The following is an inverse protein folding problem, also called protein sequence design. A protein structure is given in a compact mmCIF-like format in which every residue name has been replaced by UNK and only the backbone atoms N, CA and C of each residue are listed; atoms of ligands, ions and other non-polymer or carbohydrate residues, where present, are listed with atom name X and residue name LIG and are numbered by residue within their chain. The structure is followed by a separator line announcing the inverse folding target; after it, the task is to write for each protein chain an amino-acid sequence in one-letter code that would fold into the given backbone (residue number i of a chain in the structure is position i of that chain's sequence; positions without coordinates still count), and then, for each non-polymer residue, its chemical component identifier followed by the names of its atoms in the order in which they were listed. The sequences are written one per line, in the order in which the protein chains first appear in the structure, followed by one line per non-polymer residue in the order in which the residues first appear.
data_IF_938387944150
#
_entry.id   IF_938387944150
#
_cell.length_a   1.000
_cell.length_b   1.000
_cell.length_c   1.000
_cell.angle_alpha   90.00
_cell.angle_beta   90.00
_cell.angle_gamma   90.00
#
_symmetry.space_group_name_H-M   'P 1'
#
loop_
_entity.id
_entity.type
_entity.pdbx_description
1 polymer ?
#
# COMPACT_ATOMS: atom_id res chain seq x y z
N UNK A 1 -6.27 13.84 -13.29
CA UNK A 1 -7.68 13.17 -13.77
C UNK A 1 -7.43 12.03 -13.64
N UNK A 2 -8.82 11.54 -12.83
CA UNK A 2 -8.71 9.89 -13.32
C UNK A 2 -10.07 9.37 -13.63
N UNK A 3 -9.66 8.71 -15.14
CA UNK A 3 -10.82 8.01 -15.60
C UNK A 3 -11.34 6.62 -14.32
N UNK A 4 -12.52 6.60 -13.80
CA UNK A 4 -12.65 5.37 -12.60
C UNK A 4 -12.94 4.32 -13.51
N UNK A 5 -13.58 4.52 -14.55
CA UNK A 5 -14.00 2.86 -15.02
C UNK A 5 -12.62 2.44 -15.56
N UNK A 6 -11.83 2.87 -16.38
CA UNK A 6 -10.73 2.77 -17.02
C UNK A 6 -9.74 2.09 -15.65
N UNK A 7 -9.84 2.90 -14.86
CA UNK A 7 -8.52 3.40 -13.73
C UNK A 7 -7.35 3.93 -14.70
N UNK A 8 -7.53 4.59 -16.08
CA UNK A 8 -6.37 5.40 -16.19
C UNK A 8 -6.18 6.64 -15.46
N UNK A 9 -5.28 7.05 -15.27
CA UNK A 9 -4.75 7.99 -14.85
C UNK A 9 -4.13 9.41 -15.72
N UNK A 10 -4.36 10.33 -15.70
CA UNK A 10 -3.60 11.47 -16.93
C UNK A 10 -3.64 12.56 -16.15
N UNK A 11 -2.42 13.32 -16.62
CA UNK A 11 -1.55 14.19 -16.16
C UNK A 11 -2.04 15.10 -16.90
N UNK A 12 -2.61 15.99 -17.25
CA UNK A 12 -2.88 16.98 -17.99
C UNK A 12 -2.90 18.78 -17.45
N UNK A 13 -2.41 19.44 -18.36
CA UNK A 13 -2.74 21.03 -18.64
C UNK A 13 -3.87 21.59 -18.35
N UNK A 14 -4.19 22.69 -17.78
CA UNK A 14 -5.09 23.80 -17.71
C UNK A 14 -5.98 23.54 -18.91
N UNK A 15 -5.40 23.87 -20.29
CA UNK A 15 -5.78 23.59 -21.91
C UNK A 15 -6.19 21.83 -21.76
N UNK A 16 -5.86 20.92 -21.55
CA UNK A 16 -6.74 19.59 -21.73
C UNK A 16 -7.74 19.59 -20.60
N UNK A 17 -7.55 20.25 -19.67
CA UNK A 17 -8.65 19.71 -18.16
C UNK A 17 -9.84 20.38 -19.03
N UNK A 18 -9.92 21.78 -19.88
CA UNK A 18 -10.91 22.38 -20.15
C UNK A 18 -11.21 22.05 -21.10
N UNK A 19 -10.43 21.41 -22.22
CA UNK A 19 -11.19 20.57 -23.52
C UNK A 19 -12.30 19.46 -22.86
N UNK A 20 -11.43 18.62 -21.92
CA UNK A 20 -11.93 17.61 -21.69
C UNK A 20 -13.27 17.82 -20.83
N UNK A 21 -13.51 18.91 -20.27
CA UNK A 21 -14.69 19.23 -19.15
C UNK A 21 -15.51 19.65 -20.46
N UNK A 22 -15.50 20.66 -21.46
CA UNK A 22 -16.25 20.33 -22.83
C UNK A 22 -16.79 19.49 -23.23
N UNK A 23 -15.94 18.53 -23.61
CA UNK A 23 -15.82 17.24 -24.68
C UNK A 23 -16.84 16.37 -24.91
N UNK A 24 -17.64 16.17 -23.86
CA UNK A 24 -19.15 15.49 -23.97
C UNK A 24 -20.28 16.51 -24.54
N UNK A 25 -20.00 17.83 -24.14
CA UNK A 25 -21.49 18.42 -24.29
C UNK A 25 -21.31 19.40 -25.24
N UNK A 26 -20.28 19.11 -25.90
CA UNK A 26 -19.49 20.59 -27.57
C UNK A 26 -19.40 19.60 -28.34
N UNK A 27 -19.28 20.13 -29.31
CA UNK A 27 -18.56 19.70 -30.73
C UNK A 27 -17.16 20.69 -30.65
N UNK A 28 -16.81 20.07 -31.79
CA UNK A 28 -14.73 20.50 -31.90
C UNK A 28 -14.82 22.04 -32.14
N UNK A 29 -15.48 22.54 -32.96
CA UNK A 29 -15.54 24.18 -33.48
C UNK A 29 -15.98 24.92 -32.15
N UNK A 30 -17.18 24.13 -31.11
CA UNK A 30 -17.41 25.30 -30.48
C UNK A 30 -16.62 25.56 -29.31
N UNK A 31 -15.68 24.05 -28.85
CA UNK A 31 -14.65 23.89 -28.00
C UNK A 31 -13.55 24.65 -28.79
N UNK A 32 -13.45 24.95 -29.64
CA UNK A 32 -11.92 25.74 -30.00
C UNK A 32 -12.39 27.40 -30.22
N UNK A 33 -13.82 27.73 -30.17
CA UNK A 33 -14.32 29.40 -30.29
C UNK A 33 -13.87 29.49 -28.51
N UNK A 34 -14.48 28.84 -27.46
CA UNK A 34 -14.64 29.02 -26.29
C UNK A 34 -13.41 29.30 -25.39
N UNK A 35 -12.35 28.54 -25.98
CA UNK A 35 -10.95 28.26 -25.87
C UNK A 35 -9.90 29.62 -26.00
N UNK A 36 -10.16 30.03 -27.43
CA UNK A 36 -9.68 30.69 -28.10
C UNK A 36 -10.19 32.50 -27.34
N UNK A 37 -11.18 32.08 -26.63
CA UNK A 37 -11.50 33.29 -26.16
C UNK A 37 -11.12 33.66 -24.69
N UNK A 38 -11.06 32.15 -24.04
CA UNK A 38 -11.07 31.87 -22.45
C UNK A 38 -9.41 32.43 -22.79
N UNK A 39 -8.67 31.87 -23.21
CA UNK A 39 -7.31 31.97 -23.23
C UNK A 39 -6.48 32.77 -24.34
N UNK A 40 -7.41 34.02 -24.49
CA UNK A 40 -6.82 35.26 -25.43
C UNK A 40 -5.67 35.80 -25.50
N UNK A 41 -5.29 35.74 -23.72
CA UNK A 41 -3.98 36.42 -23.69
C UNK A 41 -2.88 35.64 -23.37
N UNK A 42 -2.85 34.65 -23.66
CA UNK A 42 -1.94 33.93 -24.05
C UNK A 42 -1.70 33.45 -25.36
N UNK A 43 -0.39 33.87 -26.13
CA UNK A 43 -0.45 33.77 -27.67
C UNK A 43 0.03 32.47 -28.03
N UNK A 44 1.15 31.75 -27.36
CA UNK A 44 1.53 30.24 -27.45
C UNK A 44 0.05 29.02 -27.75
N UNK A 45 -1.46 29.60 -27.14
CA UNK A 45 -2.55 28.72 -27.35
C UNK A 45 -3.55 29.29 -28.53
N UNK A 46 -2.72 28.61 -29.52
CA UNK A 46 -3.85 28.75 -31.00
C UNK A 46 -4.80 27.93 -31.58
N UNK A 47 -5.29 27.86 -32.02
CA UNK A 47 -6.76 27.39 -32.90
C UNK A 47 -6.29 26.18 -32.93
N UNK A 48 -4.96 25.47 -33.30
CA UNK A 48 -4.21 24.57 -34.09
C UNK A 48 -3.71 23.93 -32.60
N UNK A 49 -3.51 24.41 -31.76
CA UNK A 49 -2.96 23.52 -30.64
C UNK A 49 -4.19 23.13 -29.71
N UNK A 50 -5.62 23.98 -29.47
CA UNK A 50 -6.69 23.42 -29.30
C UNK A 50 -7.25 22.23 -30.03
N UNK A 51 -7.27 22.21 -31.28
CA UNK A 51 -7.87 21.40 -32.32
C UNK A 51 -7.27 19.92 -32.27
N UNK A 52 -5.46 20.30 -31.73
CA UNK A 52 -4.61 18.71 -31.68
C UNK A 52 -4.90 18.55 -29.84
N UNK A 53 -5.28 19.02 -29.14
CA UNK A 53 -5.48 18.98 -27.98
C UNK A 53 -6.94 18.28 -27.93
N UNK A 54 -7.95 18.53 -28.70
CA UNK A 54 -8.80 18.06 -28.74
C UNK A 54 -8.70 16.21 -29.25
N UNK A 55 -7.98 16.24 -30.66
CA UNK A 55 -7.56 15.33 -31.36
C UNK A 55 -7.29 13.91 -30.41
N UNK A 56 -6.21 14.66 -29.36
CA UNK A 56 -5.54 13.32 -28.47
C UNK A 56 -6.77 13.59 -27.37
N UNK A 57 -7.80 14.23 -26.73
CA UNK A 57 -8.82 13.77 -26.04
C UNK A 57 -9.67 12.80 -26.70
N UNK A 58 -9.97 12.55 -28.12
CA UNK A 58 -10.59 11.96 -29.26
C UNK A 58 -9.57 10.68 -28.48
N UNK A 59 -8.67 10.38 -29.18
CA UNK A 59 -7.59 9.37 -29.56
C UNK A 59 -7.58 8.53 -27.75
N UNK A 60 -7.44 9.27 -26.79
CA UNK A 60 -7.67 8.83 -24.99
C UNK A 60 -9.25 8.09 -25.14
N UNK A 61 -10.34 8.74 -25.51
CA UNK A 61 -11.77 7.73 -25.64
C UNK A 61 -11.64 6.96 -26.53
N UNK A 62 -11.22 6.61 -27.67
CA UNK A 62 -11.00 5.74 -28.62
C UNK A 62 -10.54 4.65 -28.39
N UNK A 63 -9.30 4.70 -27.37
CA UNK A 63 -8.69 3.73 -26.53
C UNK A 63 -8.93 3.08 -25.14
N UNK A 64 -10.20 3.68 -25.20
CA UNK A 64 -10.69 3.70 -23.82
C UNK A 64 -10.05 3.62 -22.55
N UNK A 65 -9.64 4.74 -22.44
CA UNK A 65 -8.95 5.57 -21.34
C UNK A 65 -9.07 6.33 -20.78
N UNK A 66 -10.14 7.05 -21.32
CA UNK A 66 -10.95 8.20 -21.28
C UNK A 66 -12.94 8.20 -21.25
N UNK A 67 -13.26 8.89 -20.67
CA UNK A 67 -15.09 8.99 -20.76
C UNK A 67 -15.69 7.11 -20.71
N UNK A 68 -15.05 6.39 -20.49
CA UNK A 68 -14.85 4.99 -20.17
C UNK A 68 -16.56 4.66 -19.53
N UNK A 69 -17.31 3.87 -20.47
CA UNK A 69 -18.51 3.66 -19.68
C UNK A 69 -18.51 2.18 -18.77
N UNK A 70 -19.41 2.58 -17.58
CA UNK A 70 -19.11 1.40 -16.95
C UNK A 70 -19.53 -0.12 -17.16
N UNK A 71 -18.40 -0.71 -17.28
CA UNK A 71 -18.96 -2.08 -17.97
C UNK A 71 -19.46 -3.07 -16.59
N UNK A 72 -19.33 -2.64 -15.35
CA UNK A 72 -20.10 -3.32 -14.36
C UNK A 72 -21.43 -2.68 -13.72
N UNK A 73 -21.59 -2.07 -14.11
CA UNK A 73 -22.98 -1.40 -14.24
C UNK A 73 -23.94 -2.49 -13.49
N UNK A 74 -24.69 -3.34 -14.92
CA UNK A 74 -25.25 -4.36 -14.71
C UNK A 74 -24.88 -4.78 -13.69
N UNK A 75 -23.92 -5.10 -13.19
CA UNK A 75 -23.40 -6.34 -11.90
C UNK A 75 -24.08 -6.09 -10.92
N UNK A 76 -24.13 -4.20 -10.68
CA UNK A 76 -23.70 -3.74 -9.44
C UNK A 76 -25.08 -4.35 -8.75
N UNK A 77 -24.45 -5.30 -7.74
CA UNK A 77 -25.60 -5.69 -7.06
C UNK A 77 -25.80 -4.92 -5.69
N UNK A 78 -26.94 -5.45 -4.71
CA UNK A 78 -27.08 -4.58 -3.69
C UNK A 78 -26.06 -5.16 -2.58
N UNK A 79 -25.18 -4.77 -2.76
CA UNK A 79 -24.28 -5.11 -1.78
C UNK A 79 -24.49 -5.92 -0.42
N UNK A 80 -25.73 -5.47 0.30
CA UNK A 80 -26.73 -5.74 1.47
C UNK A 80 -26.92 -7.18 1.03
N UNK A 81 -27.45 -7.66 0.14
CA UNK A 81 -27.47 -8.75 0.11
C UNK A 81 -26.52 -10.27 -0.63
N UNK A 82 -25.24 -10.21 -0.28
CA UNK A 82 -24.06 -10.81 -1.02
C UNK A 82 -23.79 -11.53 -0.24
N UNK A 83 -24.25 -12.97 -0.62
CA UNK A 83 -23.16 -14.47 0.18
C UNK A 83 -21.82 -14.02 -0.22
N UNK A 84 -21.37 -12.75 0.67
CA UNK A 84 -20.00 -12.75 0.98
C UNK A 84 -19.40 -13.74 1.57
N UNK A 85 -18.18 -14.69 0.71
CA UNK A 85 -17.32 -15.54 1.21
C UNK A 85 -15.95 -15.09 1.42
N UNK A 86 -15.63 -14.92 2.96
CA UNK A 86 -14.68 -14.60 4.08
C UNK A 86 -13.19 -15.43 2.98
N UNK A 87 -12.38 -14.24 2.99
CA UNK A 87 -11.19 -14.31 2.77
C UNK A 87 -9.91 -14.69 3.36
N UNK A 88 -9.98 -13.28 4.32
CA UNK A 88 -9.05 -12.98 5.03
C UNK A 88 -9.47 -12.05 6.72
N UNK A 89 -9.05 -13.02 7.69
CA UNK A 89 -8.61 -12.13 8.78
C UNK A 89 -7.93 -10.89 9.07
N UNK A 90 -7.90 -9.90 9.87
CA UNK A 90 -7.12 -9.11 10.37
C UNK A 90 -7.24 -9.47 12.00
N UNK A 91 -6.62 -9.95 12.57
CA UNK A 91 -6.36 -10.46 13.99
C UNK A 91 -5.42 -9.68 14.91
N UNK A 92 -6.26 -8.68 16.23
CA UNK A 92 -5.63 -7.43 16.84
C UNK A 92 -4.98 -8.44 17.71
N UNK A 93 -4.03 -9.20 17.82
CA UNK A 93 -3.51 -9.82 18.82
C UNK A 93 -3.14 -9.40 20.16
N UNK A 94 -2.89 -7.47 20.29
CA UNK A 94 -2.88 -6.96 21.36
C UNK A 94 -2.98 -5.81 21.21
N UNK A 95 -4.33 -4.87 21.65
CA UNK A 95 -4.57 -3.93 22.31
C UNK A 95 -3.23 -3.12 22.96
N UNK A 96 -1.87 -3.30 22.76
CA UNK A 96 -1.06 -2.71 23.22
C UNK A 96 0.12 -2.72 22.74
N UNK A 97 0.91 -1.61 22.67
CA UNK A 97 2.32 -1.66 22.20
C UNK A 97 3.41 -1.12 22.81
N UNK A 98 4.98 -1.44 22.94
CA UNK A 98 6.05 -1.34 23.10
C UNK A 98 6.73 0.13 22.75
N UNK A 99 5.98 0.74 21.51
CA UNK A 99 6.54 1.85 21.03
C UNK A 99 5.60 2.48 21.31
N UNK A 100 5.30 4.03 21.33
CA UNK A 100 5.15 5.61 21.14
C UNK A 100 4.95 6.19 20.10
N UNK A 101 4.77 5.50 18.87
CA UNK A 101 4.86 6.13 17.28
C UNK A 101 3.43 7.29 17.35
N UNK A 102 3.67 8.47 17.21
CA UNK A 102 3.34 9.95 17.00
C UNK A 102 1.89 9.90 16.24
N UNK A 103 2.49 9.11 14.88
CA UNK A 103 0.98 9.38 13.79
C UNK A 103 0.22 7.28 13.87
N UNK A 104 0.37 6.69 15.02
CA UNK A 104 -0.25 5.85 15.52
C UNK A 104 -2.03 5.76 15.30
N UNK A 105 -2.26 5.91 13.89
CA UNK A 105 -3.93 5.44 13.54
C UNK A 105 -4.48 4.48 15.21
N UNK A 106 -3.80 3.40 15.42
CA UNK A 106 -4.55 3.05 16.23
C UNK A 106 -3.99 3.19 18.22
N UNK A 107 -3.84 4.61 18.50
CA UNK A 107 -3.87 5.12 19.54
C UNK A 107 -2.75 4.29 20.22
N UNK A 108 -1.73 3.89 19.94
CA UNK A 108 -0.28 3.58 20.51
C UNK A 108 -0.64 2.03 20.79
N UNK A 109 -1.84 1.13 19.73
CA UNK A 109 -1.98 0.17 19.41
C UNK A 109 -3.80 -0.12 21.02
N UNK A 110 -3.98 1.12 21.19
CA UNK A 110 -5.20 0.99 22.42
C UNK A 110 -6.71 1.27 21.40
N UNK A 111 -6.36 1.38 20.46
CA UNK A 111 -7.50 1.35 19.50
C UNK A 111 -8.61 1.92 20.25
N UNK A 112 -8.26 3.57 20.87
CA UNK A 112 -9.52 4.17 21.55
C UNK A 112 -9.86 3.67 22.85
N UNK A 113 -9.52 2.19 22.85
CA UNK A 113 -9.93 1.30 24.47
C UNK A 113 -8.87 0.98 25.37
N UNK A 114 -9.30 0.23 26.02
CA UNK A 114 -8.12 -0.38 27.04
C UNK A 114 -7.16 -0.99 26.60
N UNK A 115 -6.09 -1.21 27.28
CA UNK A 115 -4.94 -2.30 26.50
C UNK A 115 -5.28 -3.25 27.19
N UNK A 116 -5.44 -4.68 26.20
CA UNK A 116 -5.81 -5.76 26.19
C UNK A 116 -4.92 -6.67 25.78
N UNK A 117 -4.92 -8.14 25.54
CA UNK A 117 -4.75 -8.93 24.76
C UNK A 117 -5.54 -9.93 24.57
N UNK A 118 -5.11 -10.26 23.03
CA UNK A 118 -6.25 -11.87 22.74
C UNK A 118 -6.19 -12.71 23.70
N UNK A 119 -7.36 -13.69 23.59
CA UNK A 119 -7.09 -14.76 24.53
C UNK A 119 -7.05 -15.75 23.25
N UNK A 120 -6.61 -16.88 23.97
CA UNK A 120 -6.41 -18.31 22.57
C UNK A 120 -7.89 -18.44 22.27
N UNK A 121 -8.56 -18.76 23.43
CA UNK A 121 -10.20 -19.05 22.82
C UNK A 121 -10.83 -17.97 21.82
N UNK A 122 -10.44 -16.66 22.00
CA UNK A 122 -11.12 -15.99 21.06
C UNK A 122 -10.49 -15.76 20.05
N UNK A 123 -8.96 -15.92 20.00
CA UNK A 123 -8.43 -16.07 18.23
C UNK A 123 -8.61 -17.45 17.67
N UNK A 124 -9.04 -18.69 18.48
CA UNK A 124 -9.28 -20.04 17.71
C UNK A 124 -11.09 -19.84 17.08
N UNK A 125 -11.46 -19.26 18.05
CA UNK A 125 -13.57 -18.54 17.38
C UNK A 125 -13.22 -17.75 16.53
N UNK A 126 -12.31 -17.11 16.38
CA UNK A 126 -12.03 -16.78 15.13
C UNK A 126 -11.31 -17.26 13.85
N UNK A 127 -10.85 -17.94 14.34
CA UNK A 127 -10.28 -18.72 12.91
C UNK A 127 -11.24 -20.23 12.83
N UNK A 128 -12.36 -20.32 13.43
CA UNK A 128 -13.62 -21.22 13.14
C UNK A 128 -14.47 -20.52 12.21
N UNK A 129 -14.74 -19.01 12.70
CA UNK A 129 -15.95 -18.48 11.75
C UNK A 129 -15.06 -17.75 10.65
N UNK A 130 -13.72 -17.69 10.44
CA UNK A 130 -13.20 -17.85 9.01
C UNK A 130 -13.39 -19.16 8.16
N UNK A 131 -13.39 -20.34 8.87
CA UNK A 131 -13.84 -21.86 7.80
C UNK A 131 -15.07 -21.55 7.60
N UNK A 132 -15.89 -21.08 8.83
CA UNK A 132 -17.19 -21.40 8.70
C UNK A 132 -18.20 -20.48 7.67
N UNK A 133 -16.82 -19.35 7.41
CA UNK A 133 -17.72 -18.29 6.60
C UNK A 133 -16.84 -18.36 5.00
N UNK A 134 -16.08 -19.06 4.87
CA UNK A 134 -15.40 -19.12 3.84
C UNK A 134 -15.60 -20.41 2.65
N UNK A 135 -16.48 -20.18 2.92
CA UNK A 135 -17.50 -21.15 1.64
C UNK A 135 -16.70 -22.54 1.29
N UNK A 136 -16.45 -22.59 0.07
CA UNK A 136 -15.39 -24.04 -1.21
C UNK A 136 -14.04 -23.03 -0.63
N UNK A 137 -13.40 -21.77 -0.67
CA UNK A 137 -12.53 -21.62 -0.77
C UNK A 137 -11.53 -21.87 0.20
N UNK A 138 -10.19 -22.59 -0.56
CA UNK A 138 -9.57 -23.52 -0.10
C UNK A 138 -7.99 -22.61 0.48
N UNK A 139 -7.75 -21.34 0.16
CA UNK A 139 -6.65 -20.69 0.62
C UNK A 139 -7.18 -19.19 1.47
N UNK A 140 -7.37 -19.26 2.59
CA UNK A 140 -7.43 -18.38 3.72
C UNK A 140 -6.17 -17.36 4.46
N UNK A 141 -6.60 -16.28 4.54
CA UNK A 141 -5.44 -15.27 4.66
C UNK A 141 -5.69 -14.87 6.65
N UNK A 142 -5.17 -14.79 7.34
CA UNK A 142 -4.94 -14.21 8.70
C UNK A 142 -3.25 -13.46 9.01
N UNK A 143 -3.98 -12.30 9.10
CA UNK A 143 -2.78 -11.09 9.41
C UNK A 143 -2.72 -10.68 10.72
N UNK A 144 -1.52 -10.93 11.86
CA UNK A 144 -1.44 -10.92 13.20
C UNK A 144 -0.88 -9.44 13.10
N UNK A 145 -2.04 -8.87 13.61
CA UNK A 145 -1.89 -7.13 13.88
C UNK A 145 -2.07 -6.72 15.57
N UNK A 146 -2.16 -5.46 15.25
CA UNK A 146 -2.96 -4.70 16.85
C UNK A 146 -1.66 -3.63 17.22
N UNK A 147 -1.27 -3.33 18.16
CA UNK A 147 -0.36 -2.55 18.61
C UNK A 147 0.96 -3.34 18.19
N UNK A 148 1.41 -4.60 18.91
CA UNK A 148 2.81 -4.84 18.94
C UNK A 148 2.30 -6.46 19.09
N UNK A 149 2.33 -7.24 18.07
CA UNK A 149 1.50 -8.31 17.93
C UNK A 149 2.75 -9.54 18.84
N UNK A 150 3.90 -8.89 18.59
CA UNK A 150 4.58 -9.62 19.00
C UNK A 150 5.01 -9.87 21.09
N UNK A 151 3.93 -8.94 21.34
CA UNK A 151 3.74 -8.62 22.91
C UNK A 151 2.68 -10.02 23.50
N UNK A 152 2.15 -10.97 22.76
CA UNK A 152 1.27 -11.79 22.79
C UNK A 152 1.98 -12.90 22.31
N UNK A 153 2.80 -13.30 21.79
CA UNK A 153 3.48 -14.01 20.91
C UNK A 153 2.94 -15.62 20.77
N UNK A 154 3.05 -15.99 22.50
CA UNK A 154 2.42 -17.24 22.82
C UNK A 154 1.07 -17.46 22.07
N UNK A 155 0.28 -16.22 21.94
CA UNK A 155 -1.24 -16.93 21.73
C UNK A 155 -0.97 -16.75 20.26
N UNK A 156 -0.25 -16.13 19.47
CA UNK A 156 0.21 -16.54 18.07
C UNK A 156 -0.13 -17.58 17.90
N UNK A 157 1.30 -18.40 18.39
CA UNK A 157 1.97 -19.43 18.27
C UNK A 157 1.10 -20.47 18.25
N UNK A 158 0.03 -20.87 19.31
CA UNK A 158 -1.17 -21.55 19.99
C UNK A 158 -2.10 -21.34 18.37
N UNK A 159 -2.57 -20.17 17.92
CA UNK A 159 -3.37 -19.93 17.13
C UNK A 159 -2.84 -20.62 15.62
N UNK A 160 -1.69 -20.55 15.61
CA UNK A 160 -1.26 -21.25 14.70
C UNK A 160 -1.21 -22.31 14.76
N UNK A 161 -0.70 -22.95 15.44
CA UNK A 161 -0.89 -24.69 15.76
C UNK A 161 -2.08 -25.13 15.95
N UNK A 162 -3.61 -24.26 16.00
CA UNK A 162 -4.87 -25.00 16.27
C UNK A 162 -5.07 -24.87 14.54
N UNK A 163 -4.86 -23.79 14.06
CA UNK A 163 -5.49 -23.54 12.64
C UNK A 163 -4.81 -24.36 11.71
N UNK A 164 -3.26 -25.24 11.60
CA UNK A 164 -2.31 -26.45 11.18
C UNK A 164 -2.81 -27.64 11.50
N UNK A 165 -3.53 -27.95 12.86
CA UNK A 165 -4.02 -29.11 13.17
C UNK A 165 -5.14 -29.29 12.24
N UNK A 166 -6.33 -28.20 11.83
CA UNK A 166 -7.57 -28.82 11.39
C UNK A 166 -7.82 -28.52 9.86
N UNK A 167 -6.21 -27.92 9.42
CA UNK A 167 -5.91 -27.62 7.96
C UNK A 167 -6.89 -28.88 6.71
N UNK A 168 -6.30 -29.75 7.15
CA UNK A 168 -6.26 -31.13 6.61
C UNK A 168 -8.20 -31.51 6.59
N UNK A 169 -8.37 -31.49 7.66
CA UNK A 169 -10.05 -32.05 7.90
C UNK A 169 -11.11 -30.86 7.58
N UNK A 170 -10.76 -30.05 7.27
CA UNK A 170 -11.45 -28.69 6.72
C UNK A 170 -11.43 -28.31 5.70
N UNK A 171 -10.12 -29.35 4.83
CA UNK A 171 -9.40 -28.85 3.42
C UNK A 171 -9.06 -26.95 3.12
N UNK A 172 -8.70 -26.73 4.16
CA UNK A 172 -8.47 -25.49 4.07
C UNK A 172 -6.70 -25.39 4.36
N UNK A 173 -6.19 -23.96 3.67
CA UNK A 173 -4.61 -23.92 3.62
C UNK A 173 -4.44 -22.25 4.29
N UNK A 174 -4.12 -22.20 5.36
CA UNK A 174 -3.79 -20.79 5.95
C UNK A 174 -2.56 -20.18 5.71
N UNK A 175 -2.66 -19.10 5.23
CA UNK A 175 -1.51 -18.28 4.74
C UNK A 175 -1.19 -16.76 6.02
N UNK A 176 -0.27 -17.08 6.98
CA UNK A 176 -0.31 -16.35 8.01
C UNK A 176 0.63 -14.94 7.51
N UNK A 177 0.29 -13.64 7.84
CA UNK A 177 1.11 -12.70 8.01
C UNK A 177 1.08 -12.28 9.40
N UNK A 178 2.82 -11.73 9.52
CA UNK A 178 3.08 -11.22 11.04
C UNK A 178 3.55 -9.77 10.69
N UNK A 179 2.75 -8.65 11.22
CA UNK A 179 3.33 -7.40 11.09
C UNK A 179 3.60 -7.00 12.77
N UNK A 180 5.12 -6.67 12.41
CA UNK A 180 5.86 -6.20 13.85
C UNK A 180 6.70 -4.84 13.91
N UNK A 181 7.12 -4.08 14.95
CA UNK A 181 7.81 -3.05 14.93
C UNK A 181 9.32 -3.29 14.83
N UNK A 182 9.35 -4.71 15.30
CA UNK A 182 11.06 -5.33 15.41
C UNK A 182 11.31 -4.99 16.56
N UNK A 183 11.09 -4.39 17.46
CA UNK A 183 11.36 -4.32 19.06
C UNK A 183 11.66 -5.59 19.68
N UNK A 184 10.81 -6.49 19.72
CA UNK A 184 10.29 -8.09 20.28
C UNK A 184 11.32 -9.16 18.98
N UNK A 185 12.13 -8.80 17.77
CA UNK A 185 12.34 -10.03 17.43
C UNK A 185 13.41 -10.49 18.04
N UNK A 186 13.56 -11.82 17.99
CA UNK A 186 15.04 -12.27 18.44
C UNK A 186 14.65 -13.63 17.19
N UNK A 187 15.81 -14.86 17.65
CA UNK A 187 15.78 -15.77 17.25
C UNK A 187 14.75 -16.93 17.00
N UNK A 188 13.68 -16.81 18.27
CA UNK A 188 12.45 -17.42 17.99
C UNK A 188 11.42 -16.96 17.22
N UNK A 189 11.49 -15.79 16.93
CA UNK A 189 10.57 -15.30 16.37
C UNK A 189 11.19 -15.12 14.61
N UNK A 190 12.36 -15.36 14.51
CA UNK A 190 12.71 -15.48 13.13
C UNK A 190 12.57 -17.34 13.03
N UNK A 191 12.71 -18.26 13.72
CA UNK A 191 12.13 -19.39 13.53
C UNK A 191 11.00 -19.66 13.05
N UNK A 192 10.63 -19.13 13.86
CA UNK A 192 8.44 -19.37 13.59
C UNK A 192 8.32 -19.01 12.60
N UNK A 193 8.69 -17.80 12.45
CA UNK A 193 8.29 -16.88 10.79
C UNK A 193 8.96 -17.52 9.79
N UNK A 194 9.68 -18.48 9.86
CA UNK A 194 10.55 -19.13 8.75
C UNK A 194 10.05 -19.96 8.62
N UNK A 195 8.81 -20.76 9.43
CA UNK A 195 8.08 -22.22 9.20
C UNK A 195 6.94 -21.89 8.88
N UNK A 196 6.14 -20.67 10.02
CA UNK A 196 4.87 -20.82 9.86
C UNK A 196 4.32 -19.59 8.96
N UNK A 197 5.23 -18.30 8.49
CA UNK A 197 4.21 -17.51 7.98
C UNK A 197 4.83 -17.17 6.66
N UNK A 198 3.71 -16.84 5.78
CA UNK A 198 3.71 -16.55 4.39
C UNK A 198 4.77 -15.61 4.43
N UNK A 199 4.01 -14.22 4.76
CA UNK A 199 4.56 -12.88 4.56
C UNK A 199 4.90 -12.22 5.81
N UNK A 200 6.13 -11.82 6.16
CA UNK A 200 6.25 -10.66 7.39
C UNK A 200 6.42 -9.57 6.53
N UNK A 201 6.09 -8.68 7.67
CA UNK A 201 5.76 -6.88 7.35
C UNK A 201 6.64 -6.34 8.78
N UNK A 202 7.81 -5.86 8.15
CA UNK A 202 8.82 -5.38 8.90
C UNK A 202 8.89 -3.46 9.09
N UNK A 203 8.22 -2.94 10.17
CA UNK A 203 7.80 -1.55 10.12
C UNK A 203 9.27 -0.63 10.44
N UNK A 204 10.12 -0.03 9.19
CA UNK A 204 10.83 0.85 9.22
C UNK A 204 10.63 2.44 8.19
N UNK A 205 10.81 3.01 8.90
CA UNK A 205 9.67 4.93 8.00
C UNK A 205 10.94 5.21 6.89
N UNK A 206 12.75 4.49 7.03
CA UNK A 206 13.65 4.76 6.54
C UNK A 206 14.87 5.29 7.10
N UNK A 207 15.19 6.60 6.56
CA UNK A 207 16.17 7.11 7.75
C UNK A 207 16.47 7.47 9.18
N UNK A 208 17.40 7.29 9.94
CA UNK A 208 17.06 7.46 11.39
C UNK A 208 16.32 8.55 11.97
N UNK A 209 17.13 9.87 11.40
CA UNK A 209 16.15 10.81 12.00
C UNK A 209 14.61 10.80 11.43
N UNK A 210 14.48 10.19 9.91
CA UNK A 210 12.98 10.30 9.75
C UNK A 210 12.07 9.38 11.17
N UNK A 211 12.74 7.98 11.20
CA UNK A 211 11.97 6.96 11.75
C UNK A 211 12.31 7.55 13.22
N UNK A 212 13.01 7.47 13.62
CA UNK A 212 13.07 8.22 15.41
C UNK A 212 12.43 9.53 15.97
N UNK A 213 11.99 9.99 14.53
CA UNK A 213 11.22 11.46 15.03
C UNK A 213 9.76 11.09 15.63
N UNK A 214 9.30 10.04 14.92
CA UNK A 214 8.03 9.34 14.86
C UNK A 214 8.07 8.14 15.86
N UNK A 215 8.43 7.26 15.57
CA UNK A 215 8.29 5.80 16.08
C UNK A 215 9.71 5.98 17.25
N UNK A 216 9.43 6.27 18.10
CA UNK A 216 9.99 6.56 19.78
C UNK A 216 9.53 5.78 20.48
N UNK A 217 10.29 4.76 21.45
CA UNK A 217 9.94 4.03 22.71
C UNK A 217 9.12 4.72 23.26
N UNK A 218 8.18 3.84 24.35
CA UNK A 218 7.73 4.53 25.55
C UNK A 218 8.56 5.47 26.64
N UNK A 219 9.63 4.95 26.35
CA UNK A 219 10.52 5.90 27.20
C UNK A 219 11.44 7.12 26.58
N UNK A 220 10.23 7.78 25.27
CA UNK A 220 10.64 8.79 24.34
C UNK A 220 12.06 8.63 23.65
N UNK A 221 13.10 7.43 23.47
CA UNK A 221 13.79 7.42 22.62
C UNK A 221 13.84 6.70 21.45
N UNK A 222 14.00 6.77 20.18
CA UNK A 222 14.36 6.29 19.09
C UNK A 222 14.70 5.06 19.14
N UNK A 223 13.99 4.05 18.06
CA UNK A 223 13.95 2.28 18.07
C UNK A 223 15.01 2.02 16.65
N UNK A 224 15.19 2.65 15.77
CA UNK A 224 15.80 2.89 14.95
C UNK A 224 17.61 1.56 14.74
N UNK A 225 18.50 2.42 15.67
CA UNK A 225 19.57 1.39 16.14
C UNK A 225 19.14 0.60 16.92
N UNK A 226 17.98 -0.24 17.17
CA UNK A 226 17.61 -1.55 18.18
C UNK A 226 17.34 -2.39 16.92
N UNK A 227 16.53 -1.53 15.76
CA UNK A 227 15.70 -2.56 15.08
C UNK A 227 16.16 -2.63 13.62
N UNK A 228 17.00 -2.10 13.63
CA UNK A 228 17.87 -2.25 11.98
C UNK A 228 18.64 -3.84 12.22
N UNK A 229 19.63 -3.43 12.97
CA UNK A 229 20.12 -5.11 12.70
C UNK A 229 19.54 -6.25 13.12
N UNK A 230 18.41 -6.18 13.81
CA UNK A 230 17.28 -7.37 14.01
C UNK A 230 17.13 -7.72 12.43
N UNK A 231 15.91 -6.33 12.18
CA UNK A 231 15.70 -6.83 10.56
C UNK A 231 17.10 -7.10 9.68
N UNK A 232 17.98 -6.88 9.19
CA UNK A 232 18.97 -7.16 8.47
C UNK A 232 19.70 -8.71 8.88
N UNK A 233 19.36 -9.08 10.08
CA UNK A 233 19.40 -10.25 10.78
C UNK A 233 18.14 -11.41 10.19
N UNK A 234 16.69 -10.66 10.26
CA UNK A 234 16.04 -11.28 10.19
C UNK A 234 15.61 -12.14 8.51
N UNK A 235 15.96 -10.75 7.58
CA UNK A 235 16.22 -10.58 6.06
C UNK A 235 17.09 -11.87 5.65
N UNK A 236 17.94 -12.24 6.12
CA UNK A 236 19.69 -12.75 5.73
C UNK A 236 18.70 -14.50 6.25
N UNK A 237 18.42 -14.66 7.47
CA UNK A 237 17.76 -15.96 7.91
C UNK A 237 16.23 -16.09 6.81
N UNK A 238 15.70 -15.56 6.61
CA UNK A 238 14.62 -15.17 5.86
C UNK A 238 14.85 -16.15 3.95
N UNK A 239 15.91 -15.61 3.58
CA UNK A 239 16.20 -16.07 2.36
C UNK A 239 15.01 -14.90 1.37
N UNK A 240 15.11 -16.17 0.40
CA UNK A 240 13.52 -15.94 -0.59
C UNK A 240 12.51 -16.03 -0.09
N UNK A 241 12.48 -16.01 1.08
CA UNK A 241 10.84 -16.09 1.68
C UNK A 241 10.33 -14.66 1.63
N UNK A 242 8.62 -14.46 1.35
CA UNK A 242 8.05 -13.48 1.38
C UNK A 242 8.06 -12.47 3.10
N UNK A 243 8.41 -11.11 2.62
CA UNK A 243 8.20 -10.16 3.63
C UNK A 243 8.60 -8.62 2.77
N UNK A 244 8.21 -7.68 3.57
CA UNK A 244 8.04 -6.57 3.31
C UNK A 244 8.81 -5.14 4.18
N UNK A 245 9.52 -4.36 4.25
CA UNK A 245 9.54 -3.67 5.25
C UNK A 245 8.85 -2.60 4.54
N UNK A 246 8.20 -2.08 5.59
CA UNK A 246 7.22 -0.95 5.59
C UNK A 246 7.59 -0.09 6.41
N UNK A 247 7.30 1.10 5.52
CA UNK A 247 7.58 2.55 5.97
C UNK A 247 6.10 3.73 6.06
N UNK A 248 6.11 5.00 6.64
CA UNK A 248 5.10 5.53 6.52
C UNK A 248 6.02 7.04 6.36
N UNK A 249 5.29 7.56 4.81
CA UNK A 249 6.19 8.88 4.66
C UNK A 249 4.66 10.00 5.21
N UNK A 250 5.50 11.07 5.95
CA UNK A 250 4.49 12.30 5.98
C UNK A 250 4.83 13.56 5.74
N UNK A 251 4.61 14.65 6.25
CA UNK A 251 4.83 16.10 6.03
C UNK A 251 6.25 16.34 6.48
N UNK A 252 6.70 15.46 7.48
CA UNK A 252 7.98 15.75 7.33
C UNK A 252 9.00 15.28 6.83
N UNK A 253 8.42 14.05 5.94
CA UNK A 253 10.03 13.44 4.97
C UNK A 253 9.31 13.18 3.30
N UNK A 254 8.39 14.43 3.20
CA UNK A 254 8.00 14.54 1.42
C UNK A 254 9.55 14.19 0.55
N UNK A 255 10.17 14.25 0.86
CA UNK A 255 11.43 13.34 0.00
C UNK A 255 11.74 11.91 0.11
N UNK A 256 10.51 11.45 0.52
CA UNK A 256 10.55 9.70 1.03
C UNK A 256 11.41 8.96 0.34
N UNK A 257 11.58 9.23 -0.78
CA UNK A 257 12.75 8.30 -1.88
C UNK A 257 14.08 8.11 -1.44
N UNK A 258 14.32 9.12 -0.85
CA UNK A 258 15.52 9.17 -0.03
C UNK A 258 15.73 7.87 1.26
N UNK A 259 14.25 7.66 1.79
CA UNK A 259 14.52 6.59 2.62
C UNK A 259 13.93 5.11 2.04
N UNK A 260 13.69 5.24 0.86
CA UNK A 260 13.38 4.16 0.09
C UNK A 260 15.05 3.92 -0.16
N UNK A 261 15.68 5.00 -0.69
CA UNK A 261 17.20 4.09 -1.35
C UNK A 261 18.24 4.39 0.33
N UNK A 262 17.70 4.62 1.23
CA UNK A 262 18.57 4.25 1.96
C UNK A 262 17.92 2.71 3.01
N UNK A 263 17.16 2.24 2.88
CA UNK A 263 16.30 1.23 2.90
C UNK A 263 17.28 0.11 2.08
N UNK A 264 17.30 0.72 0.46
CA UNK A 264 17.82 -0.33 -0.05
C UNK A 264 19.35 -0.31 -0.33
N UNK A 265 19.59 0.54 0.38
CA UNK A 265 21.21 0.42 0.80
C UNK A 265 21.62 -0.42 2.04
N UNK A 266 20.42 -0.68 3.11
CA UNK A 266 21.00 -1.32 4.26
C UNK A 266 20.57 -2.51 3.77
N UNK A 267 20.22 -3.22 2.46
CA UNK A 267 20.32 -4.54 2.31
C UNK A 267 18.35 -5.10 1.67
N UNK A 268 17.94 -4.14 1.93
CA UNK A 268 16.58 -4.77 2.36
C UNK A 268 15.53 -4.84 0.51
N UNK A 269 15.64 -5.81 -0.23
CA UNK A 269 15.04 -5.86 -1.45
C UNK A 269 13.38 -5.64 -1.01
N UNK A 270 12.35 -5.84 -0.95
CA UNK A 270 11.18 -5.56 -0.60
C UNK A 270 11.03 -4.93 0.46
N UNK A 271 10.12 -3.53 -0.24
CA UNK A 271 9.73 -2.34 -0.05
C UNK A 271 8.50 -2.06 -0.18
N UNK A 272 7.45 -1.43 0.80
CA UNK A 272 6.69 -0.64 0.55
C UNK A 272 6.47 0.89 1.20
N UNK A 273 6.39 1.86 0.81
CA UNK A 273 6.29 3.36 1.33
C UNK A 273 4.83 3.97 1.24
N UNK A 274 3.88 4.31 2.25
CA UNK A 274 2.39 4.54 2.22
C UNK A 274 2.50 5.88 3.00
N UNK A 275 1.67 6.88 2.25
CA UNK A 275 1.47 8.19 3.07
C UNK A 275 0.63 7.89 4.11
N UNK A 276 1.12 8.85 5.43
CA UNK A 276 0.31 9.12 6.97
C UNK A 276 -1.72 8.85 6.68
N UNK A 277 -2.23 8.24 7.42
CA UNK A 277 -3.49 8.01 8.00
C UNK A 277 -3.80 8.98 8.83
N UNK A 278 -4.30 10.03 8.82
CA UNK A 278 -4.45 10.89 10.44
C UNK A 278 -5.47 12.15 10.13
N UNK A 279 -5.74 12.80 10.99
CA UNK A 279 -6.43 13.92 11.13
C UNK A 279 -5.65 15.26 10.33
N UNK A 280 -5.94 16.15 9.27
CA UNK A 280 -5.21 17.07 8.46
C UNK A 280 -4.99 18.04 9.60
N UNK A 281 -5.41 18.13 10.71
CA UNK A 281 -4.48 19.21 11.59
C UNK A 281 -3.66 18.46 12.89
N UNK A 282 -2.86 17.24 12.04
CA UNK A 282 -1.78 16.26 12.92
C UNK A 282 -0.55 16.99 12.39
N UNK A 283 0.06 17.27 12.84
CA UNK A 283 1.91 18.42 12.56
C UNK A 283 2.52 17.26 11.66
N UNK A 284 2.10 16.20 11.22
CA UNK A 284 2.56 15.33 10.45
C UNK A 284 1.52 15.05 9.29
N UNK A 285 0.57 15.69 8.90
CA UNK A 285 -0.71 15.60 8.10
C UNK A 285 -0.08 15.80 6.47
N UNK A 286 -0.18 15.20 5.74
CA UNK A 286 -0.10 15.80 3.94
C UNK A 286 -1.35 16.65 3.77
N UNK A 287 -0.75 17.73 3.22
CA UNK A 287 -1.88 18.83 3.20
C UNK A 287 -1.17 19.12 0.98
N UNK A 288 -2.37 19.82 0.62
CA UNK A 288 -1.88 20.16 -0.77
C UNK A 288 -0.65 20.68 -0.89
N UNK A 289 -0.38 21.74 0.18
CA UNK A 289 0.99 22.26 -0.47
C UNK A 289 2.38 21.77 -0.45
N UNK A 290 2.23 20.35 -0.13
CA UNK A 290 2.87 18.95 -0.20
C UNK A 290 3.33 18.27 -1.38
N UNK A 291 2.28 18.57 -2.52
CA UNK A 291 1.98 17.63 -3.42
C UNK A 291 3.03 17.67 -4.38
N UNK A 292 3.65 19.70 -4.69
CA UNK A 292 4.60 19.87 -5.96
C UNK A 292 5.81 18.89 -5.21
N UNK A 293 5.64 18.32 -4.19
CA UNK A 293 7.70 17.95 -3.51
C UNK A 293 7.28 16.64 -3.90
N UNK A 294 5.97 15.60 -3.71
CA UNK A 294 5.62 14.57 -3.59
C UNK A 294 5.61 14.31 -5.31
N UNK A 295 5.21 14.77 -5.76
CA UNK A 295 5.13 14.59 -7.54
C UNK A 295 6.90 14.52 -7.70
N UNK A 296 7.36 15.56 -8.06
CA UNK A 296 8.90 15.59 -7.90
C UNK A 296 9.40 14.73 -7.71
N UNK A 297 9.00 14.18 -6.25
CA UNK A 297 10.34 13.31 -5.78
C UNK A 297 9.69 11.38 -6.39
N UNK A 298 7.92 11.46 -6.22
CA UNK A 298 7.95 10.39 -6.88
C UNK A 298 8.15 10.06 -8.23
N UNK A 299 8.16 11.29 -9.89
CA UNK A 299 8.36 11.12 -10.98
C UNK A 299 10.20 11.22 -11.39
N UNK A 300 10.85 11.30 -10.17
CA UNK A 300 11.96 11.02 -9.66
C UNK A 300 12.99 11.71 -11.08
N UNK A 301 13.41 13.02 -11.27
CA UNK A 301 14.91 13.00 -11.94
C UNK A 301 16.12 12.57 -11.30
N UNK A 302 15.95 11.67 -10.65
CA UNK A 302 17.36 11.04 -9.79
C UNK A 302 17.75 10.28 -10.69
N UNK A 303 19.14 10.61 -10.75
CA UNK A 303 20.11 9.34 -11.92
C UNK A 303 20.35 8.09 -10.56
N UNK A 304 19.85 8.06 -9.56
CA UNK A 304 19.70 6.68 -9.00
C UNK A 304 18.33 5.99 -9.44
N UNK A 305 17.54 6.53 -9.29
CA UNK A 305 15.78 5.97 -9.96
C UNK A 305 16.63 5.05 -11.25
N UNK A 306 16.85 5.77 -11.64
CA UNK A 306 17.32 5.79 -13.75
C UNK A 306 18.26 4.46 -13.40
N UNK A 307 19.34 4.46 -12.20
CA UNK A 307 20.37 3.79 -12.24
C UNK A 307 19.71 2.10 -11.75
N UNK A 308 18.56 1.93 -11.18
CA UNK A 308 17.81 0.87 -10.84
C UNK A 308 16.71 0.21 -11.42
N UNK A 309 16.71 1.39 -12.46
CA UNK A 309 15.58 1.31 -13.67
C UNK A 309 16.48 0.07 -15.15
N UNK A 310 17.78 0.55 -14.97
CA UNK A 310 18.45 -0.01 -15.92
C UNK A 310 19.08 -1.22 -15.49
N UNK A 311 19.09 -1.77 -14.54
CA UNK A 311 19.04 -3.04 -14.15
C UNK A 311 18.28 -4.46 -14.70
N UNK A 312 18.19 -4.86 -15.87
CA UNK A 312 17.65 -6.17 -16.76
C UNK A 312 18.80 -7.42 -16.17
N UNK A 313 18.04 -8.31 -15.60
CA UNK A 313 18.30 -9.28 -14.74
C UNK A 313 18.57 -9.15 -13.75
N UNK A 314 18.06 -9.22 -12.32
CA UNK A 314 18.17 -9.43 -11.16
C UNK A 314 18.40 -7.61 -10.67
N UNK A 315 16.89 -7.15 -10.28
CA UNK A 315 17.04 -5.91 -9.49
C UNK A 315 17.41 -6.13 -8.26
N UNK A 316 18.26 -6.22 -7.22
CA UNK A 316 18.26 -6.13 -5.82
C UNK A 316 16.70 -5.86 -4.74
N UNK A 317 16.16 -5.01 -5.52
CA UNK A 317 14.65 -4.55 -5.32
C UNK A 317 13.38 -4.84 -5.94
N UNK A 318 12.99 -5.90 -5.89
CA UNK A 318 11.88 -6.23 -6.87
C UNK A 318 10.45 -6.06 -6.42
N UNK A 319 10.19 -4.52 -5.37
CA UNK A 319 9.10 -3.71 -5.57
C UNK A 319 9.58 -2.15 -5.06
N UNK A 320 9.82 -1.87 -5.60
CA UNK A 320 9.78 -0.27 -5.23
C UNK A 320 8.68 0.51 -5.43
N UNK A 321 7.72 0.87 -4.60
CA UNK A 321 6.50 1.55 -4.97
C UNK A 321 6.03 2.79 -5.12
N UNK A 322 7.65 2.98 -6.09
CA UNK A 322 7.75 3.82 -7.57
C UNK A 322 7.06 3.20 -8.79
N UNK A 323 6.85 1.59 -8.69
CA UNK A 323 6.57 1.35 -10.10
C UNK A 323 4.85 1.34 -9.46
N UNK A 324 4.70 0.64 -8.33
CA UNK A 324 3.00 0.96 -8.32
C UNK A 324 2.49 2.21 -8.44
N UNK A 325 2.88 3.54 -8.09
CA UNK A 325 2.32 4.84 -8.20
C UNK A 325 2.45 4.89 -9.64
N UNK A 326 3.69 4.42 -10.56
CA UNK A 326 3.47 4.14 -12.13
C UNK A 326 2.55 2.90 -12.66
N UNK A 327 2.16 2.40 -11.86
CA UNK A 327 1.18 1.07 -12.24
C UNK A 327 -0.35 1.62 -12.65
N UNK A 328 -0.60 2.98 -11.95
CA UNK A 328 -1.69 3.69 -11.77
C UNK A 328 -2.05 4.08 -13.37
N UNK A 329 -0.96 3.90 -13.86
CA UNK A 329 -0.68 4.49 -15.48
C UNK A 329 -0.60 3.51 -16.67
N UNK A 330 -0.72 2.40 -16.64
CA UNK A 330 -1.19 1.70 -18.08
C UNK A 330 -1.80 -0.31 -17.93
N UNK A 331 -0.96 -0.30 -16.58
CA UNK A 331 -1.35 -2.29 -16.29
C UNK A 331 -2.08 -2.46 -15.80
N UNK A 332 -3.49 -2.31 -16.00
CA UNK A 332 -4.72 -2.78 -14.88
C UNK A 332 -4.78 -3.76 -15.79
N UNK A 333 -4.18 -4.21 -16.96
CA UNK A 333 -4.75 -4.95 -17.97
C UNK A 333 -3.59 -6.27 -17.00
N UNK A 334 -3.16 -7.11 -16.80
CA UNK A 334 -2.16 -7.91 -16.56
C UNK A 334 -2.50 -8.45 -15.22
N UNK A 335 -3.59 -9.00 -14.61
CA UNK A 335 -4.17 -10.08 -13.89
C UNK A 335 -3.77 -11.47 -15.17
N UNK A 336 -2.45 -11.78 -14.80
CA UNK A 336 -1.98 -13.06 -15.49
C UNK A 336 -3.27 -14.31 -15.28
N UNK A 337 -3.89 -14.44 -15.81
CA UNK A 337 -5.27 -15.29 -16.19
C UNK A 337 -4.83 -16.45 -16.61
N UNK A 338 -3.50 -17.24 -16.18
CA UNK A 338 -2.76 -18.47 -16.10
C UNK A 338 -2.44 -19.11 -14.78
N UNK A 339 -2.45 -18.61 -13.74
CA UNK A 339 -2.73 -18.63 -12.30
C UNK A 339 -3.53 -19.72 -12.29
N UNK A 340 -3.56 -21.03 -12.32
CA UNK A 340 -5.22 -21.79 -11.80
C UNK A 340 -5.49 -21.94 -10.71
N UNK A 341 -6.67 -21.19 -11.10
CA UNK A 341 -8.06 -20.91 -10.13
C UNK A 341 -8.08 -22.46 -9.76
N UNK A 342 -7.64 -22.90 -9.07
CA UNK A 342 -7.91 -24.61 -8.45
C UNK A 342 -8.29 -23.88 -6.49
#
# INVERSE_FOLDING_TARGET
MLDVFSGSVHCVDDLAYDVIEMYENSDKENIIKAMLEKYKDIPEITAEEISDCYDDVTELKDNGKLFTADKYEDLAFDFKKRNTVIKALCLHIAHTCNLNCEYCFASQGKYHGDRALMSFEVGKRAIDFLIENSGSRVNLEVDFFGGEPLMNFDVVKQIVAYARSIEKEKNKNFRFTLTTNGMLVDDDVIEFANKECHNVVLSLDGRKEVHDRLRKTVSGKGSYDIIVPKFQEFVKKRGNRGYYVRGTYTHNNTDFTNDIFHMADLGFTELSMEPVVCSPEDPYALTYDDLPVLFETMFCKNPKCLSYSNYSYNPPVRSLWCSDILYLRSDAGHFNSNDPVS
#
